data_IF_225929473388
#
_entry.id   IF_225929473388
#
_cell.length_a   1.000
_cell.length_b   1.000
_cell.length_c   1.000
_cell.angle_alpha   90.00
_cell.angle_beta   90.00
_cell.angle_gamma   90.00
#
_symmetry.space_group_name_H-M   'P 1'
#
loop_
_entity.id
_entity.type
_entity.pdbx_description
1 polymer ?
#
# COMPACT_ATOMS: atom_id res chain seq x y z
N UNK A 1 0.87 11.34 -9.33
CA UNK A 1 1.33 10.77 -10.32
C UNK A 1 0.87 10.43 -11.37
N UNK A 2 1.86 9.62 -12.07
CA UNK A 2 1.17 9.61 -13.61
C UNK A 2 1.73 8.63 -14.49
N UNK A 3 0.33 8.06 -15.16
CA UNK A 3 0.79 6.56 -15.91
C UNK A 3 0.55 7.41 -17.38
N UNK A 4 1.25 7.22 -18.16
CA UNK A 4 1.20 7.53 -19.75
C UNK A 4 1.73 6.45 -20.53
N UNK A 5 -0.04 5.95 -21.38
CA UNK A 5 0.24 4.99 -22.29
C UNK A 5 1.15 3.59 -22.06
N UNK A 6 0.43 3.26 -20.83
CA UNK A 6 0.60 2.34 -19.63
C UNK A 6 0.05 0.79 -20.02
N UNK A 7 0.98 -0.44 -20.14
CA UNK A 7 0.29 -1.75 -20.37
C UNK A 7 1.08 -2.59 -20.13
N UNK A 8 0.36 -3.21 -19.38
CA UNK A 8 1.21 -4.61 -18.82
C UNK A 8 0.29 -6.01 -19.16
N UNK A 9 1.76 -6.99 -20.29
CA UNK A 9 1.36 -8.39 -20.49
C UNK A 9 2.22 -9.38 -19.56
N UNK A 10 1.21 -10.13 -19.29
CA UNK A 10 1.99 -11.46 -18.25
C UNK A 10 1.93 -12.61 -19.81
N UNK A 11 2.83 -13.42 -19.43
CA UNK A 11 3.40 -14.13 -20.18
C UNK A 11 3.61 -13.96 -21.97
N UNK A 12 3.97 -14.96 -22.79
CA UNK A 12 4.22 -14.39 -23.92
C UNK A 12 3.54 -15.82 -25.23
N UNK A 13 3.55 -15.47 -26.04
CA UNK A 13 3.25 -16.20 -27.55
C UNK A 13 1.60 -15.67 -27.17
N UNK A 14 1.21 -16.95 -27.69
CA UNK A 14 -0.45 -17.08 -27.12
C UNK A 14 -0.73 -17.12 -26.31
N UNK A 15 0.11 -17.30 -25.03
CA UNK A 15 -0.75 -17.62 -23.48
C UNK A 15 -0.19 -15.95 -23.10
N UNK A 16 -0.47 -15.06 -23.95
CA UNK A 16 -0.11 -13.61 -23.32
C UNK A 16 -1.61 -12.96 -23.09
N UNK A 17 -1.35 -12.63 -21.59
CA UNK A 17 -2.58 -12.24 -21.35
C UNK A 17 -2.45 -10.44 -21.28
N UNK A 18 -3.31 -10.12 -21.34
CA UNK A 18 -3.30 -8.28 -21.50
C UNK A 18 -4.07 -8.09 -20.46
N UNK A 19 -3.68 -7.78 -19.02
CA UNK A 19 -3.62 -7.47 -17.89
C UNK A 19 -3.99 -5.69 -17.48
N UNK A 20 -3.81 -4.75 -18.08
CA UNK A 20 -3.39 -3.39 -18.89
C UNK A 20 -3.08 -3.13 -20.30
N UNK A 21 -4.37 -1.79 -20.80
CA UNK A 21 -3.67 -1.70 -22.53
C UNK A 21 -3.86 -0.39 -22.32
N UNK A 22 -2.90 0.32 -22.61
CA UNK A 22 -2.73 1.48 -22.96
C UNK A 22 -3.76 3.11 -22.16
N UNK A 23 -3.20 2.26 -21.07
CA UNK A 23 -3.67 3.62 -19.59
C UNK A 23 -3.08 4.49 -19.49
N UNK A 24 -3.68 5.59 -19.63
CA UNK A 24 -2.42 6.99 -19.37
C UNK A 24 -3.72 7.84 -17.89
N UNK A 25 -3.48 7.96 -17.09
CA UNK A 25 -4.19 8.13 -15.72
C UNK A 25 -3.16 9.56 -15.10
N UNK A 26 -3.72 10.41 -14.20
CA UNK A 26 -2.95 11.37 -13.94
C UNK A 26 -3.77 11.48 -12.12
N UNK A 27 -3.23 11.24 -11.32
CA UNK A 27 -3.37 11.21 -9.97
C UNK A 27 -2.88 12.51 -8.94
N UNK A 28 -3.37 13.68 -8.31
CA UNK A 28 -3.05 14.82 -8.23
C UNK A 28 -2.86 14.80 -6.86
N UNK A 29 -2.25 16.00 -5.79
CA UNK A 29 -2.10 15.76 -4.52
C UNK A 29 -3.23 16.42 -3.91
N UNK A 30 -3.91 15.32 -3.22
CA UNK A 30 -5.35 15.92 -2.70
C UNK A 30 -6.30 15.17 -3.62
N UNK A 31 -6.42 14.25 -4.76
CA UNK A 31 -7.11 13.62 -5.50
C UNK A 31 -7.48 12.59 -4.51
N UNK A 32 -8.95 11.85 -4.56
CA UNK A 32 -9.19 10.39 -3.94
C UNK A 32 -9.73 9.61 -5.31
N UNK A 33 -9.28 8.98 -5.77
CA UNK A 33 -9.39 7.59 -6.67
C UNK A 33 -10.01 6.36 -6.54
N UNK A 34 -11.58 5.99 -7.09
CA UNK A 34 -11.52 4.87 -7.05
C UNK A 34 -11.78 4.26 -8.40
N UNK A 35 -11.12 2.87 -8.28
CA UNK A 35 -10.73 1.93 -9.20
C UNK A 35 -12.29 0.86 -9.11
N UNK A 36 -12.71 0.84 -9.94
CA UNK A 36 -13.85 -0.01 -10.10
C UNK A 36 -13.89 -0.63 -11.52
N UNK A 37 -14.75 -1.97 -11.46
CA UNK A 37 -14.74 -3.12 -12.13
C UNK A 37 -15.18 -4.38 -11.95
N UNK A 38 -15.40 -5.58 -12.83
CA UNK A 38 -15.65 -6.74 -12.68
C UNK A 38 -14.16 -7.33 -12.38
N UNK A 39 -14.37 -8.84 -11.65
CA UNK A 39 -13.44 -9.73 -11.49
C UNK A 39 -12.16 -9.79 -12.71
N UNK A 40 -11.20 -9.29 -12.78
CA UNK A 40 -10.42 -10.19 -13.86
C UNK A 40 -10.34 -8.65 -14.40
N UNK A 41 -11.01 -7.54 -14.58
CA UNK A 41 -10.35 -6.16 -14.97
C UNK A 41 -9.61 -5.77 -15.13
N UNK A 42 -8.35 -6.08 -14.33
CA UNK A 42 -7.27 -5.67 -14.24
C UNK A 42 -6.68 -4.48 -13.07
N UNK A 43 -7.53 -4.47 -12.22
CA UNK A 43 -7.73 -3.73 -10.95
C UNK A 43 -6.31 -3.84 -10.22
N UNK A 44 -6.23 -5.13 -9.76
CA UNK A 44 -5.00 -5.50 -8.93
C UNK A 44 -3.91 -5.54 -9.75
N UNK A 45 -3.80 -5.66 -11.15
CA UNK A 45 -2.44 -5.10 -11.60
C UNK A 45 -2.31 -4.14 -11.79
N UNK A 46 -3.38 -2.94 -11.48
CA UNK A 46 -3.45 -1.39 -11.78
C UNK A 46 -2.93 -0.98 -10.45
N UNK A 47 -3.35 -1.24 -9.50
CA UNK A 47 -2.79 -1.30 -7.82
C UNK A 47 -1.41 -1.75 -7.61
N UNK A 48 -0.86 -2.69 -8.33
CA UNK A 48 0.65 -3.29 -8.22
C UNK A 48 1.85 -2.31 -8.97
N UNK A 49 1.19 -1.81 -9.92
CA UNK A 49 2.46 -0.84 -11.05
C UNK A 49 2.24 1.00 -10.39
N UNK A 50 1.00 0.79 -9.58
CA UNK A 50 0.73 2.40 -9.11
C UNK A 50 1.52 2.28 -7.89
N UNK A 51 1.55 0.89 -6.97
CA UNK A 51 2.40 0.44 -6.00
C UNK A 51 3.77 0.65 -6.37
N UNK A 52 4.63 0.76 -7.25
CA UNK A 52 5.55 0.09 -7.74
C UNK A 52 6.06 -1.28 -7.32
N UNK A 53 5.04 -2.10 -7.34
CA UNK A 53 5.12 -3.39 -7.19
C UNK A 53 5.21 -4.58 -7.90
N UNK A 54 4.68 -4.14 -9.56
CA UNK A 54 5.73 -4.20 -10.51
C UNK A 54 6.17 -3.61 -11.59
N UNK A 55 6.23 -3.55 -12.90
CA UNK A 55 6.70 -2.79 -13.98
C UNK A 55 5.55 -3.05 -15.02
N UNK A 56 5.35 -1.88 -15.89
CA UNK A 56 4.72 -2.19 -17.15
C UNK A 56 5.51 -2.58 -18.28
N UNK A 57 4.80 -3.39 -18.96
CA UNK A 57 5.36 -3.82 -20.22
C UNK A 57 5.44 -3.05 -21.27
N UNK A 58 4.82 -1.77 -21.62
CA UNK A 58 5.12 -0.36 -21.91
C UNK A 58 4.26 0.76 -21.20
N UNK A 59 4.93 2.21 -22.47
CA UNK A 59 5.05 3.26 -20.90
C UNK A 59 5.33 3.33 -19.89
N UNK A 60 5.45 4.76 -19.39
CA UNK A 60 5.88 5.14 -18.08
C UNK A 60 5.13 5.46 -17.02
N UNK A 61 5.86 5.23 -15.80
CA UNK A 61 4.98 5.60 -14.33
C UNK A 61 6.14 6.59 -13.92
N UNK A 62 5.08 7.70 -13.05
CA UNK A 62 6.05 8.82 -12.31
C UNK A 62 5.65 8.94 -11.20
N UNK A 63 6.49 9.15 -10.11
CA UNK A 63 5.61 9.22 -8.42
C UNK A 63 6.42 10.25 -8.54
N UNK A 64 5.77 11.46 -8.05
CA UNK A 64 5.98 12.77 -7.96
C UNK A 64 7.19 13.17 -9.35
N UNK A 65 8.61 14.00 -8.54
CA UNK A 65 9.30 13.94 -10.28
C UNK A 65 9.90 12.90 -10.46
N UNK A 66 10.14 11.83 -9.90
CA UNK A 66 10.77 10.37 -9.96
C UNK A 66 9.92 9.66 -11.37
N UNK A 67 10.68 9.52 -12.64
CA UNK A 67 10.15 8.58 -13.42
C UNK A 67 10.42 6.92 -12.49
N UNK A 68 9.71 5.72 -12.30
CA UNK A 68 10.06 4.96 -11.44
C UNK A 68 10.06 3.29 -12.56
N UNK A 69 9.48 3.41 -13.71
CA UNK A 69 9.47 2.83 -14.83
C UNK A 69 10.74 1.99 -15.15
N UNK A 70 11.98 3.03 -15.33
CA UNK A 70 13.11 2.55 -15.58
C UNK A 70 14.27 2.14 -14.28
N UNK A 71 13.59 2.32 -12.85
CA UNK A 71 14.46 2.16 -12.17
C UNK A 71 14.84 1.00 -11.65
N UNK A 72 16.05 0.28 -11.47
CA UNK A 72 16.79 -1.12 -10.75
C UNK A 72 15.93 -1.25 -9.62
N UNK A 73 15.40 -2.27 -9.43
CA UNK A 73 14.53 -2.90 -8.25
C UNK A 73 15.18 -2.23 -7.12
N UNK A 74 16.08 -2.06 -6.57
CA UNK A 74 16.28 -1.61 -4.79
C UNK A 74 15.97 0.16 -5.03
N UNK A 75 16.53 0.65 -6.20
CA UNK A 75 15.99 2.24 -6.30
C UNK A 75 13.90 2.28 -6.34
N UNK A 76 13.22 1.49 -7.24
CA UNK A 76 12.28 1.41 -6.99
C UNK A 76 11.58 1.44 -5.62
N UNK A 77 12.10 0.12 -4.53
CA UNK A 77 11.71 -0.58 -3.55
C UNK A 77 11.97 1.00 -2.28
N UNK A 78 13.34 1.61 -2.58
CA UNK A 78 13.55 3.50 -2.14
C UNK A 78 11.98 3.74 -2.11
N UNK A 79 11.92 4.03 -3.18
CA UNK A 79 10.74 5.29 -3.25
C UNK A 79 9.60 4.68 -3.08
N UNK A 80 9.17 2.83 -3.58
CA UNK A 80 7.90 2.37 -2.62
C UNK A 80 7.72 2.59 -1.28
N UNK A 81 8.73 2.64 -0.39
CA UNK A 81 9.18 2.96 0.82
C UNK A 81 9.28 3.97 1.57
N UNK A 82 9.38 4.89 0.82
CA UNK A 82 9.36 6.57 0.88
C UNK A 82 8.02 7.45 0.90
N UNK A 83 7.19 7.46 -0.40
CA UNK A 83 6.38 7.54 -1.14
C UNK A 83 4.77 7.15 -1.29
N UNK A 84 4.87 5.43 -1.23
CA UNK A 84 4.03 4.75 -0.98
C UNK A 84 3.74 4.23 0.09
N UNK A 85 2.00 4.43 0.95
CA UNK A 85 1.32 3.25 2.12
C UNK A 85 0.49 2.15 1.35
N UNK A 86 0.43 1.33 1.84
CA UNK A 86 -0.62 0.01 1.15
C UNK A 86 -1.40 -0.22 2.41
N UNK A 87 -2.88 -0.48 1.92
CA UNK A 87 -3.74 -0.97 3.04
C UNK A 87 -4.44 -2.00 2.10
N UNK A 88 -4.16 -3.55 2.55
CA UNK A 88 -4.25 -4.72 1.81
C UNK A 88 -6.07 -5.32 2.56
N UNK A 89 -6.55 -6.02 1.71
CA UNK A 89 -7.64 -6.53 2.05
C UNK A 89 -7.11 -7.65 3.34
N UNK A 90 -6.27 -8.37 2.78
CA UNK A 90 -5.98 -9.54 4.35
C UNK A 90 -5.09 -8.68 5.31
N UNK A 91 -5.16 -7.49 5.49
CA UNK A 91 -4.22 -7.13 6.70
C UNK A 91 -2.55 -7.37 6.54
N UNK A 92 -2.19 -8.19 6.10
CA UNK A 92 -0.57 -8.57 6.11
C UNK A 92 0.07 -8.26 7.51
N UNK A 93 -0.58 -8.70 8.06
CA UNK A 93 0.27 -8.31 9.37
C UNK A 93 1.41 -9.61 9.40
N UNK A 94 2.40 -9.19 10.59
CA UNK A 94 3.26 -10.28 10.61
C UNK A 94 3.07 -11.35 12.06
N UNK A 95 2.54 -12.31 11.86
CA UNK A 95 1.48 -13.08 12.85
C UNK A 95 2.42 -12.59 14.38
N UNK A 96 3.78 -13.13 14.48
CA UNK A 96 4.45 -13.04 15.35
C UNK A 96 5.33 -11.74 16.14
N UNK A 97 4.95 -10.68 15.33
CA UNK A 97 5.08 -9.39 16.04
C UNK A 97 3.69 -9.30 16.99
N UNK A 98 3.76 -7.94 17.68
CA UNK A 98 2.67 -7.48 17.85
C UNK A 98 2.18 -6.40 16.77
N UNK A 99 1.51 -5.41 17.34
CA UNK A 99 0.29 -4.52 16.47
C UNK A 99 1.68 -3.23 16.48
N UNK A 100 2.60 -2.88 17.37
CA UNK A 100 3.44 -1.85 17.21
C UNK A 100 4.99 -2.47 16.24
N UNK A 101 5.26 -3.56 16.59
CA UNK A 101 6.40 -4.12 15.75
C UNK A 101 5.86 -3.74 14.64
N UNK A 102 4.55 -4.47 14.12
CA UNK A 102 3.92 -4.56 12.85
C UNK A 102 4.06 -2.97 12.05
N UNK A 103 4.41 -1.68 12.88
CA UNK A 103 3.88 -0.37 12.20
C UNK A 103 5.73 -0.61 12.34
N UNK A 104 6.45 -0.56 13.22
CA UNK A 104 7.62 -0.66 13.17
C UNK A 104 8.31 -1.51 11.72
N UNK A 105 8.01 -2.39 11.49
CA UNK A 105 8.39 -2.62 9.78
C UNK A 105 8.50 -1.81 8.29
N UNK A 106 7.64 -0.87 9.00
CA UNK A 106 7.27 -0.04 7.57
C UNK A 106 8.63 1.34 8.00
N UNK A 107 9.04 1.42 9.04
CA UNK A 107 10.40 2.44 9.37
C UNK A 107 11.37 1.91 9.23
N UNK A 108 11.65 0.29 9.28
CA UNK A 108 13.12 -0.17 8.96
C UNK A 108 13.70 0.08 8.13
N UNK A 109 13.54 0.78 6.63
CA UNK A 109 14.08 1.11 5.73
C UNK A 109 14.74 2.80 5.80
N UNK A 110 13.86 3.39 6.85
CA UNK A 110 14.56 5.10 7.06
C UNK A 110 15.90 4.59 8.12
N UNK A 111 16.52 5.60 7.86
CA UNK A 111 17.83 6.27 8.54
C UNK A 111 17.37 6.58 10.05
N UNK A 112 16.41 6.10 10.67
CA UNK A 112 15.86 5.96 12.38
C UNK A 112 16.66 5.48 13.60
N UNK A 113 16.61 6.02 14.37
CA UNK A 113 16.96 5.01 15.29
C UNK A 113 16.09 4.30 15.91
N UNK A 114 16.54 3.39 16.34
CA UNK A 114 15.18 2.05 17.13
C UNK A 114 14.42 2.82 17.84
N UNK A 115 14.55 3.99 19.32
CA UNK A 115 14.09 4.76 20.32
C UNK A 115 12.79 5.79 19.01
N UNK A 116 13.24 6.21 17.86
CA UNK A 116 12.34 7.42 17.49
C UNK A 116 11.56 6.30 16.41
N UNK A 117 11.74 4.97 15.91
CA UNK A 117 11.27 4.17 15.16
C UNK A 117 10.22 3.90 15.94
N UNK A 118 9.69 3.40 17.71
CA UNK A 118 9.14 2.64 18.14
C UNK A 118 8.01 4.44 18.42
N UNK A 119 8.84 5.37 18.71
CA UNK A 119 8.20 6.55 19.61
C UNK A 119 6.75 6.81 18.28
N UNK A 120 7.34 7.07 16.70
CA UNK A 120 6.81 7.19 15.56
C UNK A 120 5.41 5.88 15.50
N UNK A 121 5.92 4.72 15.71
CA UNK A 121 5.24 3.75 15.46
C UNK A 121 3.84 3.39 16.61
N UNK A 122 4.32 4.12 17.65
CA UNK A 122 3.18 4.28 18.81
C UNK A 122 2.40 5.73 18.58
N UNK A 123 2.94 6.29 17.99
CA UNK A 123 2.03 7.47 17.71
C UNK A 123 0.86 7.17 16.66
N UNK A 124 1.38 6.38 15.55
CA UNK A 124 0.65 5.87 14.66
C UNK A 124 -0.14 5.23 15.45
N UNK A 125 -0.34 4.32 16.15
CA UNK A 125 -1.34 3.14 16.86
C UNK A 125 -2.22 4.36 17.45
N UNK A 126 -1.75 4.99 17.93
CA UNK A 126 -2.65 6.54 19.03
C UNK A 126 -3.77 6.75 18.05
N UNK A 127 -2.94 7.34 16.69
CA UNK A 127 -4.05 7.85 15.35
C UNK A 127 -5.26 6.92 15.18
N UNK A 128 -4.91 5.66 15.45
CA UNK A 128 -5.99 5.02 14.83
C UNK A 128 -6.73 4.37 16.35
N UNK A 129 -6.66 4.52 16.92
CA UNK A 129 -7.24 4.20 18.49
C UNK A 129 -6.95 2.95 19.20
N UNK A 130 -5.32 2.60 18.93
CA UNK A 130 -4.73 1.55 19.40
C UNK A 130 -3.68 1.35 20.15
N UNK A 131 -3.37 3.02 20.91
CA UNK A 131 -2.18 2.86 21.81
C UNK A 131 -2.38 1.99 22.91
N UNK A 132 -3.46 1.59 23.20
CA UNK A 132 -3.45 0.35 24.81
C UNK A 132 -3.56 -0.85 23.54
N UNK A 133 -3.55 -1.49 22.90
CA UNK A 133 -3.31 -2.76 22.02
C UNK A 133 -2.19 -2.55 21.71
N UNK A 134 -0.91 -1.73 21.75
CA UNK A 134 0.42 -1.79 21.36
C UNK A 134 0.76 -2.88 21.89
N UNK A 135 1.09 -3.54 22.22
CA UNK A 135 1.76 -4.98 22.46
C UNK A 135 0.45 -6.39 22.44
N UNK A 136 -0.28 -6.46 21.10
CA UNK A 136 -1.15 -7.08 21.22
C UNK A 136 -0.76 -7.45 19.92
N UNK A 137 -0.81 -9.37 19.70
CA UNK A 137 -0.96 -9.97 18.47
C UNK A 137 -1.53 -9.87 17.65
N UNK A 138 -1.29 -9.76 16.52
CA UNK A 138 -2.48 -10.05 15.43
C UNK A 138 -4.24 -11.24 16.10
N UNK A 139 -3.64 -12.19 15.95
CA UNK A 139 -4.34 -13.22 16.46
C UNK A 139 -5.19 -13.05 18.26
N UNK A 140 -4.55 -11.94 19.02
CA UNK A 140 -5.04 -11.07 19.64
C UNK A 140 -6.55 -9.90 19.43
N UNK A 141 -6.28 -9.39 18.24
CA UNK A 141 -6.84 -8.19 17.59
C UNK A 141 -8.26 -8.73 16.71
N UNK A 142 -9.45 -7.89 17.10
CA UNK A 142 -10.07 -7.91 16.12
C UNK A 142 -9.95 -8.23 14.59
N UNK A 143 -10.70 -8.14 13.32
CA UNK A 143 -10.57 -7.84 12.25
C UNK A 143 -10.65 -6.63 12.09
N UNK A 144 -11.26 -5.55 12.38
CA UNK A 144 -11.45 -3.57 12.67
C UNK A 144 -10.01 -3.54 13.33
N UNK A 145 -9.79 -4.22 14.15
CA UNK A 145 -8.18 -3.22 14.98
C UNK A 145 -7.09 -4.01 14.05
N UNK A 146 -7.32 -5.56 13.48
CA UNK A 146 -5.79 -5.36 12.62
C UNK A 146 -5.92 -4.51 11.67
N UNK A 147 -6.68 -4.12 11.16
CA UNK A 147 -7.25 -3.44 9.60
C UNK A 147 -6.21 -1.74 10.32
N UNK A 148 -6.90 -1.39 11.00
CA UNK A 148 -6.28 -0.45 11.72
C UNK A 148 -5.01 -0.26 12.17
N UNK A 149 -4.04 -1.45 12.51
CA UNK A 149 -2.80 -1.63 12.52
C UNK A 149 -2.40 -1.71 11.16
N UNK A 150 -2.50 -2.44 10.23
CA UNK A 150 -2.35 -1.92 8.89
C UNK A 150 -2.67 -0.73 7.97
N UNK A 151 -3.18 -0.09 8.74
CA UNK A 151 -3.53 1.43 8.09
C UNK A 151 -2.31 2.15 8.71
N UNK A 152 -2.48 2.06 10.33
CA UNK A 152 -1.11 3.11 10.70
C UNK A 152 -0.08 2.41 10.72
N UNK A 153 0.58 0.95 10.11
CA UNK A 153 1.71 0.73 9.17
C UNK A 153 1.89 1.44 8.05
N UNK A 154 0.74 1.67 7.32
CA UNK A 154 0.56 2.76 6.28
C UNK A 154 1.09 4.20 6.05
N UNK A 155 0.38 4.55 7.20
CA UNK A 155 0.20 6.32 7.53
C UNK A 155 1.77 6.04 8.00
N UNK A 156 2.54 5.48 8.95
CA UNK A 156 3.63 5.96 9.62
C UNK A 156 5.18 6.18 9.03
N UNK A 157 5.01 6.23 8.01
CA UNK A 157 6.13 6.94 6.96
C UNK A 157 5.88 7.94 6.25
N UNK A 158 4.42 8.71 6.41
CA UNK A 158 4.08 9.84 5.82
C UNK A 158 4.09 9.85 4.19
N UNK A 159 3.45 8.56 3.77
CA UNK A 159 3.16 8.76 2.37
C UNK A 159 2.84 9.71 1.35
N UNK A 160 2.99 10.18 0.24
CA UNK A 160 2.55 10.77 -0.67
C UNK A 160 1.10 10.20 -1.12
N UNK A 161 1.50 8.90 -1.51
CA UNK A 161 0.10 8.41 -2.21
C UNK A 161 -0.43 6.65 -1.21
N UNK A 162 -1.47 7.06 -0.58
CA UNK A 162 -2.15 5.93 0.03
C UNK A 162 -2.87 4.92 -1.39
N UNK A 163 -2.79 3.60 -1.33
CA UNK A 163 -2.80 2.73 -2.03
C UNK A 163 -3.92 1.07 -1.35
N UNK A 164 -5.16 1.68 -1.48
CA UNK A 164 -6.04 0.46 -1.03
C UNK A 164 -6.57 -0.32 -1.80
N UNK A 165 -6.89 -1.69 -1.46
CA UNK A 165 -7.05 -2.76 -1.89
C UNK A 165 -8.54 -3.39 -1.14
N UNK A 166 -9.65 -2.95 -1.76
CA UNK A 166 -10.65 -3.60 -1.06
C UNK A 166 -10.59 -3.45 0.63
N UNK A 167 -10.26 -2.08 1.77
CA UNK A 167 -10.00 -1.72 2.46
C UNK A 167 -10.94 -1.97 3.76
N UNK A 168 -12.19 -2.39 3.06
CA UNK A 168 -13.02 -2.45 4.16
C UNK A 168 -13.99 -4.01 3.92
N UNK A 169 -13.25 -4.86 2.57
CA UNK A 169 -13.84 -6.11 2.16
C UNK A 169 -13.50 -7.63 3.34
N UNK A 170 -13.11 -7.70 4.55
CA UNK A 170 -13.15 -8.04 5.62
C UNK A 170 -13.49 -7.78 6.42
N UNK A 171 -14.24 -6.56 6.94
CA UNK A 171 -14.95 -6.04 7.32
C UNK A 171 -16.72 -5.98 7.79
N UNK A 172 -17.06 -5.93 9.03
CA UNK A 172 -18.76 -5.69 9.10
C UNK A 172 -18.73 -4.55 8.86
N UNK A 173 -20.03 -4.18 8.49
CA UNK A 173 -20.57 -2.64 7.97
C UNK A 173 -20.53 -1.71 9.21
N UNK A 174 -20.46 -1.50 10.63
CA UNK A 174 -19.98 -1.02 11.59
C UNK A 174 -18.70 -0.91 11.67
N UNK A 175 -17.97 -1.57 11.36
CA UNK A 175 -16.34 -1.40 11.37
C UNK A 175 -15.76 -0.59 10.44
N UNK A 176 -16.06 -1.46 9.20
CA UNK A 176 -16.15 -0.29 7.84
C UNK A 176 -16.00 1.00 8.08
N UNK A 177 -17.07 1.48 8.64
CA UNK A 177 -17.37 3.12 8.77
C UNK A 177 -16.14 3.58 9.58
N UNK A 178 -15.58 2.72 10.40
CA UNK A 178 -14.37 3.60 11.52
C UNK A 178 -13.02 3.94 10.69
N UNK A 179 -13.17 2.76 9.50
CA UNK A 179 -11.79 2.51 8.41
C UNK A 179 -11.73 3.57 7.32
N UNK A 180 -13.10 4.20 6.83
CA UNK A 180 -12.81 5.07 5.97
C UNK A 180 -13.16 6.48 6.69
#
# INVERSE_FOLDING_TARGET
MELSHVSRVYGTGEAAVWALRDVSLIIRAGDFVSIVGPSGSGKSTMLGLLGCLDVPTEGTITVGDEEVTRLADAARTRVRGRSIGFVFQQFHLIPHLDALGNVETALLYRSLKPAERRERAMASLEQVGLGRRADHRPVQLSGGEQQRVALARALVTDPKILLADEPTGALDTKNAANVM
#
